data_IF_180262185257
#
_entry.id   IF_180262185257
#
_cell.length_a   1.000
_cell.length_b   1.000
_cell.length_c   1.000
_cell.angle_alpha   90.00
_cell.angle_beta   90.00
_cell.angle_gamma   90.00
#
_symmetry.space_group_name_H-M   'P 1'
#
loop_
_entity.id
_entity.type
_entity.pdbx_description
1 polymer ?
#
# COMPACT_ATOMS: atom_id res chain seq x y z
N UNK A 1 11.81 10.65 6.78
CA UNK A 1 10.54 10.25 6.07
C UNK A 1 10.25 10.71 4.72
N UNK A 2 9.75 9.77 3.75
CA UNK A 2 9.04 10.65 2.52
C UNK A 2 7.75 10.47 2.54
N UNK A 3 7.01 11.22 1.54
CA UNK A 3 6.14 11.58 1.70
C UNK A 3 5.02 10.57 0.01
N UNK A 4 6.10 10.19 -0.54
CA UNK A 4 6.22 9.73 -1.89
C UNK A 4 7.12 8.30 -1.94
N UNK A 5 6.49 7.58 -2.58
CA UNK A 5 7.45 6.48 -3.79
C UNK A 5 6.89 6.45 -4.94
N UNK A 6 8.29 6.36 -5.89
CA UNK A 6 7.82 6.31 -7.10
C UNK A 6 7.96 4.65 -7.41
N UNK A 7 6.96 3.58 -8.10
CA UNK A 7 6.88 2.49 -8.69
C UNK A 7 6.66 2.31 -9.79
N UNK A 8 7.48 2.25 -11.24
CA UNK A 8 7.08 2.02 -12.25
C UNK A 8 6.80 3.63 -12.92
N UNK A 9 7.59 4.40 -12.53
CA UNK A 9 7.56 5.48 -12.83
C UNK A 9 6.73 6.51 -12.58
N UNK A 10 5.25 5.65 -11.54
CA UNK A 10 4.22 6.51 -10.79
C UNK A 10 4.41 7.35 -9.10
N UNK A 11 4.43 8.41 -9.29
CA UNK A 11 4.13 8.55 -7.89
C UNK A 11 3.27 8.07 -6.93
N UNK A 12 3.28 6.99 -6.02
CA UNK A 12 2.23 7.04 -4.93
C UNK A 12 2.57 7.81 -3.91
N UNK A 13 1.50 8.64 -3.05
CA UNK A 13 1.69 9.77 -2.32
C UNK A 13 0.61 8.77 -0.68
N UNK A 14 0.91 9.57 0.10
CA UNK A 14 0.68 9.30 1.62
C UNK A 14 -0.99 9.89 1.74
N UNK A 15 -2.13 9.22 1.61
CA UNK A 15 -3.14 10.17 1.32
C UNK A 15 -3.59 8.81 -0.09
N UNK A 16 -3.51 8.77 -0.88
CA UNK A 16 -3.65 7.53 -2.29
C UNK A 16 -4.72 6.61 -1.66
N UNK A 17 -6.00 6.08 -2.57
CA UNK A 17 -6.24 5.04 -2.11
C UNK A 17 -5.28 4.23 -3.19
N UNK A 18 -4.97 3.07 -3.06
CA UNK A 18 -4.09 2.25 -4.24
C UNK A 18 -5.02 0.22 -4.10
N UNK A 19 -4.82 0.00 -5.20
CA UNK A 19 -4.69 -1.40 -5.35
C UNK A 19 -3.53 -1.91 -5.85
N UNK A 20 -3.25 -3.02 -4.75
CA UNK A 20 -2.33 -3.67 -4.54
C UNK A 20 -2.69 -5.12 -5.17
N UNK A 21 -2.34 -5.63 -6.07
CA UNK A 21 -2.27 -7.06 -6.33
C UNK A 21 -0.91 -8.14 -5.66
N UNK A 22 -0.73 -8.74 -4.67
CA UNK A 22 -0.34 -9.24 -4.49
C UNK A 22 -0.20 -10.68 -5.18
N UNK A 23 1.00 -11.27 -5.02
CA UNK A 23 1.20 -13.63 -5.66
C UNK A 23 1.38 -14.09 -4.30
N UNK A 24 0.19 -14.84 -4.32
CA UNK A 24 0.39 -15.84 -3.06
C UNK A 24 0.29 -17.49 -3.71
N UNK A 25 1.26 -18.00 -3.23
CA UNK A 25 1.57 -19.21 -3.73
C UNK A 25 1.38 -20.12 -2.13
N UNK A 26 -0.20 -20.95 -2.58
CA UNK A 26 -0.73 -22.16 -1.81
C UNK A 26 -0.74 -23.65 -2.38
N UNK A 27 -0.14 -24.25 -1.89
CA UNK A 27 0.57 -26.33 -2.33
C UNK A 27 0.17 -25.94 -3.55
N UNK A 28 1.49 -25.05 -4.32
CA UNK A 28 2.19 -24.51 -5.64
C UNK A 28 1.19 -23.95 -6.55
N UNK A 29 0.00 -23.89 -6.16
CA UNK A 29 -1.04 -23.09 -7.18
C UNK A 29 -0.68 -21.52 -6.89
N UNK A 30 -0.50 -20.80 -7.58
CA UNK A 30 -0.38 -19.32 -7.72
C UNK A 30 -1.91 -18.31 -7.58
N UNK A 31 -1.88 -17.95 -7.09
CA UNK A 31 -2.97 -17.26 -6.93
C UNK A 31 -2.99 -15.37 -7.12
N UNK A 32 -3.54 -14.79 -7.41
CA UNK A 32 -3.67 -12.85 -7.30
C UNK A 32 -4.67 -12.63 -5.76
N UNK A 33 -4.11 -11.94 -5.01
CA UNK A 33 -4.80 -11.26 -3.83
C UNK A 33 -5.14 -9.91 -4.54
N UNK A 34 -5.82 -9.14 -4.04
CA UNK A 34 -6.06 -7.94 -4.45
C UNK A 34 -6.22 -7.40 -3.10
N UNK A 35 -5.36 -6.22 -2.46
CA UNK A 35 -5.69 -5.70 -1.97
C UNK A 35 -6.05 -3.98 -2.11
N UNK A 36 -7.18 -3.65 -1.47
CA UNK A 36 -7.58 -2.39 -1.80
C UNK A 36 -7.65 -1.07 -0.85
N UNK A 37 -6.37 -0.78 -0.58
CA UNK A 37 -6.90 0.73 0.92
C UNK A 37 -6.08 1.61 0.74
N UNK A 38 -6.10 2.97 1.82
CA UNK A 38 -5.72 4.06 1.40
C UNK A 38 -4.45 3.51 1.97
N UNK A 39 -3.39 4.57 1.67
CA UNK A 39 -1.94 4.64 1.73
C UNK A 39 -1.84 5.50 2.90
N UNK A 40 -1.66 5.13 4.09
CA UNK A 40 -1.24 5.72 6.19
C UNK A 40 -0.08 6.30 5.71
N UNK A 41 1.20 5.82 4.99
CA UNK A 41 2.63 6.18 5.29
C UNK A 41 3.65 5.52 4.43
N UNK A 42 4.46 5.79 4.38
CA UNK A 42 5.39 5.73 3.44
C UNK A 42 6.81 5.15 4.42
N UNK A 43 8.01 3.85 4.80
CA UNK A 43 8.58 4.01 5.54
C UNK A 43 9.78 3.29 4.56
N UNK A 44 10.97 3.41 5.20
CA UNK A 44 12.31 2.76 5.05
C UNK A 44 13.00 3.95 3.89
N UNK A 45 14.32 2.98 3.63
CA UNK A 45 15.09 4.22 2.65
C UNK A 45 15.67 3.21 1.16
N UNK A 46 16.06 3.82 0.48
CA UNK A 46 16.60 3.02 -1.00
C UNK A 46 15.35 2.23 -1.60
N UNK A 47 15.77 0.86 -1.64
CA UNK A 47 15.03 -0.33 -2.13
C UNK A 47 14.11 -0.97 -0.99
N UNK A 48 14.48 -0.20 0.81
CA UNK A 48 13.92 -1.18 1.41
C UNK A 48 12.54 -0.43 2.00
N UNK A 49 12.21 0.26 0.33
CA UNK A 49 10.96 1.17 0.95
C UNK A 49 9.72 0.53 1.05
N UNK A 50 9.12 0.95 2.20
CA UNK A 50 7.54 -0.19 2.49
C UNK A 50 6.51 1.21 2.53
N UNK A 51 5.47 0.41 1.71
CA UNK A 51 4.01 1.54 1.86
C UNK A 51 3.50 0.65 3.36
N UNK A 52 2.43 1.34 3.48
CA UNK A 52 1.76 1.12 5.12
C UNK A 52 -0.04 1.40 4.55
N UNK A 53 -0.64 0.50 3.82
CA UNK A 53 -1.65 0.69 3.33
C UNK A 53 -2.73 -0.19 4.54
N UNK A 54 -4.15 0.82 4.63
CA UNK A 54 -5.47 0.05 5.35
C UNK A 54 -6.74 0.01 4.75
N UNK A 55 -7.12 -1.06 4.59
CA UNK A 55 -8.36 -1.70 4.11
C UNK A 55 -9.37 -2.10 5.47
N UNK A 56 -10.51 -1.40 5.23
CA UNK A 56 -11.79 -2.05 6.19
C UNK A 56 -12.17 -3.03 5.62
N UNK A 57 -11.86 -4.67 6.39
CA UNK A 57 -12.63 -5.47 6.06
C UNK A 57 -13.57 -5.69 6.45
N UNK A 58 -14.52 -6.94 6.04
CA UNK A 58 -15.46 -8.01 6.29
C UNK A 58 -15.77 -7.95 7.86
N UNK A 59 -17.12 -6.56 8.72
CA UNK A 59 -17.01 -7.07 10.09
C UNK A 59 -16.74 -5.80 10.86
N UNK A 60 -16.41 -5.02 9.25
CA UNK A 60 -15.76 -3.47 10.76
C UNK A 60 -14.22 -3.10 10.89
N UNK A 61 -13.18 -4.44 10.93
CA UNK A 61 -12.34 -4.20 11.59
C UNK A 61 -11.15 -3.65 10.71
N UNK A 62 -10.38 -2.62 10.68
CA UNK A 62 -9.50 -2.42 9.72
C UNK A 62 -8.06 -2.90 10.36
N UNK A 63 -8.14 -3.50 8.87
CA UNK A 63 -6.70 -4.33 8.41
C UNK A 63 -5.52 -3.26 8.05
N UNK A 64 -4.56 -3.14 8.78
CA UNK A 64 -2.91 -2.48 7.92
C UNK A 64 -1.98 -3.45 7.47
N UNK A 65 -1.91 -3.26 6.10
CA UNK A 65 -0.63 -4.08 5.26
C UNK A 65 0.06 -3.67 5.30
N UNK A 66 2.01 -3.92 5.89
CA UNK A 66 2.90 -2.92 5.63
C UNK A 66 3.76 -4.18 4.29
N UNK A 67 4.18 -3.53 2.87
CA UNK A 67 4.55 -4.79 1.85
C UNK A 67 5.43 -3.48 1.17
N UNK A 68 6.54 -4.37 1.01
CA UNK A 68 7.86 -3.89 0.80
C UNK A 68 7.20 -3.49 -0.77
N UNK A 69 7.74 -2.38 -1.23
CA UNK A 69 8.17 -1.40 -2.74
C UNK A 69 7.73 -2.56 -4.25
N UNK A 70 9.13 -2.48 -3.54
CA UNK A 70 10.26 -3.38 -4.62
C UNK A 70 9.91 -5.49 -4.67
N UNK A 71 8.94 -5.52 -4.03
CA UNK A 71 8.72 -7.19 -2.93
C UNK A 71 8.59 -7.61 -4.99
N UNK A 72 8.99 -9.08 -5.34
CA UNK A 72 8.58 -9.39 -6.64
C UNK A 72 7.00 -10.21 -5.90
N UNK A 73 6.45 -10.24 -4.96
CA UNK A 73 5.41 -10.57 -4.49
C UNK A 73 4.47 -9.45 -4.55
N UNK A 74 4.39 -8.38 -5.19
CA UNK A 74 3.74 -6.94 -5.66
C UNK A 74 3.98 -6.87 -7.00
N UNK A 75 2.99 -7.93 -7.84
CA UNK A 75 2.80 -8.06 -9.24
C UNK A 75 2.51 -6.19 -9.79
N UNK A 76 1.14 -6.03 -9.01
CA UNK A 76 0.62 -4.48 -9.89
C UNK A 76 0.58 -3.51 -8.27
N UNK A 77 0.46 -2.03 -8.56
CA UNK A 77 0.27 -1.21 -7.78
C UNK A 77 -0.46 -0.73 -8.68
N UNK A 78 -1.82 0.02 -8.48
CA UNK A 78 -2.31 0.87 -9.07
C UNK A 78 -3.17 1.73 -8.35
N UNK A 79 -2.79 3.13 -8.48
CA UNK A 79 -3.28 4.48 -7.76
C UNK A 79 -4.86 4.45 -8.09
N UNK A 80 -5.86 4.81 -7.82
CA UNK A 80 -7.23 4.90 -8.20
C UNK A 80 -7.32 6.51 -8.12
N UNK A 81 -6.93 6.87 -6.77
CA UNK A 81 -7.76 8.07 -6.88
C UNK A 81 -6.92 8.95 -5.72
N UNK A 82 -6.47 9.83 -5.80
CA UNK A 82 -6.37 10.36 -4.05
C UNK A 82 -7.23 10.67 -3.40
N UNK A 83 -7.42 10.07 -2.55
CA UNK A 83 -8.37 10.74 -1.06
C UNK A 83 -8.25 11.37 -0.64
N UNK A 84 -7.19 11.93 -0.14
CA UNK A 84 -6.64 13.16 1.20
C UNK A 84 -5.51 13.90 0.64
N UNK A 85 -5.81 14.78 0.47
CA UNK A 85 -4.34 15.98 -0.16
C UNK A 85 -4.02 16.37 1.41
N UNK A 86 -2.52 15.18 1.47
CA UNK A 86 -2.06 15.88 2.82
C UNK A 86 -0.45 15.90 2.82
N UNK A 87 -0.08 17.59 3.35
CA UNK A 87 1.77 17.82 3.85
C UNK A 87 2.10 16.48 4.63
N UNK A 88 0.89 15.71 5.01
CA UNK A 88 1.49 14.85 6.27
C UNK A 88 2.31 13.46 6.14
N UNK A 89 3.94 13.46 6.73
CA UNK A 89 4.03 12.02 6.16
C UNK A 89 3.28 11.03 6.30
N UNK A 90 2.39 10.84 7.33
CA UNK A 90 1.75 9.64 8.34
C UNK A 90 0.61 10.15 8.62
N UNK A 91 -0.72 9.21 8.20
CA UNK A 91 -2.06 8.94 8.88
C UNK A 91 -2.10 8.21 9.34
N UNK A 92 -1.66 8.06 10.79
CA UNK A 92 -1.80 7.11 12.16
C UNK A 92 -3.03 7.53 13.05
N UNK A 93 -3.44 8.50 12.84
CA UNK A 93 -4.11 9.16 13.18
C UNK A 93 -5.94 8.64 12.73
N UNK A 94 -5.92 8.05 11.66
CA UNK A 94 -6.96 7.14 10.36
C UNK A 94 -6.96 5.56 10.70
N UNK A 95 -5.19 5.33 11.35
CA UNK A 95 -5.60 3.57 12.04
C UNK A 95 -6.06 3.38 13.61
N UNK A 96 -6.31 4.30 14.23
CA UNK A 96 -7.22 4.17 15.25
C UNK A 96 -8.88 3.76 15.09
#
# INVERSE_FOLDING_TARGET
MANNVTYQGKPIKVGDLVRLSLKLIEAGKERIQVFEGLVLGISGRGDQKMIKVRKNAVGGIGVVRSIPVFSPWLSKIEVKRTRLKTSRAKLYNLSK
#
